data_IF_098433933700
#
_entry.id   IF_098433933700
#
_cell.length_a   1.000
_cell.length_b   1.000
_cell.length_c   1.000
_cell.angle_alpha   90.00
_cell.angle_beta   90.00
_cell.angle_gamma   90.00
#
_symmetry.space_group_name_H-M   'P 1'
#
loop_
_entity.id
_entity.type
_entity.pdbx_description
1 polymer ?
#
# COMPACT_ATOMS: atom_id res chain seq x y z
N UNK A 1 -4.35 10.16 -9.17
CA UNK A 1 -5.16 9.78 -9.77
C UNK A 1 -4.31 9.57 -11.31
N UNK A 2 -4.35 8.80 -12.07
CA UNK A 2 -4.42 8.42 -13.68
C UNK A 2 -5.72 8.18 -14.22
N UNK A 3 -5.47 8.53 -15.27
CA UNK A 3 -6.46 8.08 -16.45
C UNK A 3 -5.57 7.61 -17.88
N UNK A 4 -6.11 6.20 -17.69
CA UNK A 4 -5.95 5.56 -19.09
C UNK A 4 -6.61 5.09 -20.44
N UNK A 5 -5.76 5.68 -21.22
CA UNK A 5 -6.74 5.91 -22.70
C UNK A 5 -6.65 4.23 -23.37
N UNK A 6 -7.77 3.79 -23.25
CA UNK A 6 -7.96 2.30 -23.84
C UNK A 6 -7.30 1.84 -24.92
N UNK A 7 -6.81 0.51 -24.79
CA UNK A 7 -6.21 0.21 -25.84
C UNK A 7 -4.47 0.95 -26.41
N UNK A 8 -4.26 1.72 -25.25
CA UNK A 8 -2.81 2.32 -25.74
C UNK A 8 -1.72 1.66 -25.23
N UNK A 9 -0.57 1.67 -25.60
CA UNK A 9 0.44 0.14 -25.28
C UNK A 9 1.20 0.63 -23.73
N UNK A 10 0.50 -0.86 -23.10
CA UNK A 10 0.40 -0.82 -21.70
C UNK A 10 1.83 -0.22 -21.13
N UNK A 11 3.34 -0.86 -22.28
CA UNK A 11 4.60 0.05 -21.87
C UNK A 11 4.73 1.25 -21.78
N UNK A 12 3.55 2.50 -22.40
CA UNK A 12 3.68 3.32 -22.18
C UNK A 12 3.07 3.54 -21.07
N UNK A 13 2.35 3.43 -20.34
CA UNK A 13 1.62 3.56 -19.36
C UNK A 13 2.04 3.26 -17.76
N UNK A 14 1.85 3.93 -16.99
CA UNK A 14 2.50 4.12 -15.42
C UNK A 14 3.69 4.13 -15.45
N UNK A 15 3.99 3.87 -14.89
CA UNK A 15 5.68 3.51 -14.06
C UNK A 15 6.56 2.83 -14.18
N UNK A 16 7.47 3.05 -15.49
CA UNK A 16 8.48 1.96 -16.02
C UNK A 16 9.63 1.80 -15.34
N UNK A 17 10.47 0.60 -15.20
CA UNK A 17 11.30 0.39 -14.24
C UNK A 17 12.50 1.65 -13.88
N UNK A 18 12.00 1.32 -12.45
CA UNK A 18 12.92 2.60 -11.70
C UNK A 18 13.60 1.81 -10.20
N UNK A 19 14.53 2.22 -9.50
CA UNK A 19 15.28 1.37 -8.49
C UNK A 19 15.00 1.97 -7.31
N UNK A 20 15.01 1.23 -6.39
CA UNK A 20 14.98 1.60 -4.76
C UNK A 20 15.85 1.16 -3.65
N UNK A 21 16.41 1.54 -2.82
CA UNK A 21 17.57 1.36 -2.16
C UNK A 21 17.17 1.93 0.00
N UNK A 22 16.75 1.47 1.02
CA UNK A 22 17.29 1.58 2.16
C UNK A 22 15.80 2.56 2.79
N UNK A 23 14.51 2.09 2.04
CA UNK A 23 12.97 2.13 2.44
C UNK A 23 12.13 1.14 2.05
N UNK A 24 11.20 1.43 2.36
CA UNK A 24 10.10 0.72 1.70
C UNK A 24 8.94 1.56 0.93
N UNK A 25 8.87 1.14 -0.16
CA UNK A 25 7.58 1.98 -0.56
C UNK A 25 6.68 0.90 -0.24
N UNK A 26 5.00 1.62 0.24
CA UNK A 26 4.33 0.87 0.22
C UNK A 26 3.13 1.25 -0.47
N UNK A 27 2.13 0.76 -1.32
CA UNK A 27 1.31 1.20 -2.52
C UNK A 27 0.02 0.65 -2.05
N UNK A 28 -1.18 1.58 -1.63
CA UNK A 28 -2.26 1.22 -0.99
C UNK A 28 -3.53 1.72 -2.30
N UNK A 29 -3.80 0.30 -3.20
CA UNK A 29 -5.03 0.99 -4.31
C UNK A 29 -6.23 1.55 -3.84
N UNK A 30 -6.37 3.15 -3.87
CA UNK A 30 -7.75 3.36 -3.78
C UNK A 30 -8.96 2.96 -5.17
N UNK A 31 -8.70 3.06 -6.00
CA UNK A 31 -8.95 2.66 -7.45
C UNK A 31 -8.17 1.79 -8.65
N UNK A 32 -9.37 0.87 -9.51
CA UNK A 32 -8.43 0.39 -10.61
C UNK A 32 -7.31 -0.70 -9.97
N UNK A 33 -6.18 -1.09 -10.79
CA UNK A 33 -5.32 -1.55 -10.46
C UNK A 33 -3.86 -1.59 -10.33
N UNK A 34 -2.81 -1.93 -10.02
CA UNK A 34 -1.59 -1.84 -10.36
C UNK A 34 -0.65 -3.21 -10.22
N UNK A 35 0.18 -3.23 -11.32
CA UNK A 35 0.57 -4.49 -11.63
C UNK A 35 2.33 -4.28 -11.32
N UNK A 36 2.58 -5.04 -10.34
CA UNK A 36 3.88 -4.89 -9.92
C UNK A 36 4.94 -5.94 -10.79
N UNK A 37 5.76 -5.60 -10.83
CA UNK A 37 7.07 -6.61 -11.32
C UNK A 37 8.29 -6.09 -11.03
N UNK A 38 9.37 -6.76 -10.62
CA UNK A 38 10.75 -6.30 -9.92
C UNK A 38 11.75 -7.27 -10.39
N UNK A 39 12.81 -7.23 -9.94
CA UNK A 39 14.27 -7.64 -10.41
C UNK A 39 14.51 -8.82 -9.68
N UNK A 40 13.59 -8.89 -8.84
CA UNK A 40 13.54 -10.80 -7.89
C UNK A 40 12.78 -11.76 -8.82
N UNK A 41 11.92 -11.36 -9.79
CA UNK A 41 10.58 -12.14 -10.21
C UNK A 41 9.15 -11.74 -9.31
N UNK A 42 8.96 -11.35 -9.11
CA UNK A 42 7.64 -10.85 -8.35
C UNK A 42 6.90 -10.46 -9.43
N UNK A 43 5.59 -10.75 -9.54
CA UNK A 43 4.74 -10.26 -10.52
C UNK A 43 3.16 -10.04 -9.88
N UNK A 44 2.81 -9.18 -9.63
CA UNK A 44 1.36 -9.37 -8.80
C UNK A 44 0.65 -8.19 -9.14
N UNK A 45 -0.72 -8.32 -9.80
CA UNK A 45 -1.71 -7.25 -9.81
C UNK A 45 -2.20 -7.12 -8.35
N UNK A 46 -2.04 -5.88 -7.43
CA UNK A 46 -3.17 -5.44 -6.73
C UNK A 46 -4.58 -4.56 -7.12
N UNK A 47 -5.55 -4.93 -6.85
CA UNK A 47 -6.79 -4.17 -7.29
C UNK A 47 -7.06 -2.98 -5.84
N UNK A 48 -8.27 -2.67 -6.33
CA UNK A 48 -9.19 -1.51 -5.07
C UNK A 48 -9.03 -2.27 -3.83
N UNK A 49 -8.61 -1.83 -2.73
CA UNK A 49 -8.59 -2.35 -1.96
C UNK A 49 -7.18 -2.77 -1.10
N UNK A 50 -6.39 -3.12 -2.24
CA UNK A 50 -5.30 -4.20 -1.48
C UNK A 50 -4.07 -3.06 -1.63
N UNK A 51 -2.91 -4.16 -0.89
CA UNK A 51 -2.18 -3.21 -0.67
C UNK A 51 -0.81 -3.87 -0.95
N UNK A 52 0.48 -3.12 -1.58
CA UNK A 52 1.69 -3.85 -1.66
C UNK A 52 2.46 -3.08 -1.12
N UNK A 53 3.84 -4.16 -0.64
CA UNK A 53 4.69 -3.85 0.32
C UNK A 53 6.12 -4.15 0.01
N UNK A 54 6.89 -3.01 -0.89
CA UNK A 54 8.17 -3.65 -0.52
C UNK A 54 8.76 -3.21 0.11
N UNK A 55 9.87 -4.11 0.50
CA UNK A 55 11.38 -2.97 1.28
C UNK A 55 12.35 -3.49 0.04
N UNK A 56 12.66 -2.26 -0.01
CA UNK A 56 13.93 -2.24 -1.23
C UNK A 56 15.30 -2.20 -0.47
N UNK A 57 15.63 -2.24 0.46
CA UNK A 57 16.40 -2.77 1.08
C UNK A 57 17.82 -2.67 0.36
N UNK A 58 18.72 -3.57 0.09
CA UNK A 58 20.10 -3.23 -0.26
C UNK A 58 20.02 -2.97 -1.34
N UNK A 59 18.90 -2.99 -2.61
CA UNK A 59 18.60 -2.18 -3.70
C UNK A 59 17.49 -2.97 -4.60
N UNK A 60 16.79 -2.91 -4.95
CA UNK A 60 15.73 -3.63 -6.27
C UNK A 60 14.90 -2.40 -6.65
N UNK A 61 15.00 -2.89 -8.30
CA UNK A 61 14.31 -2.26 -9.16
C UNK A 61 13.16 -2.91 -9.59
N UNK A 62 12.03 -2.12 -9.79
CA UNK A 62 11.09 -2.15 -9.75
C UNK A 62 10.04 -1.55 -11.00
N UNK A 63 8.58 -2.01 -11.21
CA UNK A 63 7.85 -0.97 -12.56
C UNK A 63 6.61 -1.26 -11.68
N UNK A 64 5.72 0.21 -11.97
CA UNK A 64 4.48 -0.27 -11.64
C UNK A 64 3.52 0.32 -12.28
N UNK A 65 2.70 -0.16 -12.99
CA UNK A 65 2.00 -0.23 -14.41
C UNK A 65 0.59 -0.44 -14.34
N UNK A 66 -0.54 0.09 -15.04
CA UNK A 66 -1.76 -0.67 -15.59
C UNK A 66 -2.08 -1.88 -15.35
N UNK A 67 -2.94 -3.30 -14.78
CA UNK A 67 -3.06 -3.94 -15.51
C UNK A 67 -3.51 -4.50 -17.09
N UNK A 68 -3.27 -5.13 -17.64
CA UNK A 68 -3.66 -5.24 -19.13
C UNK A 68 -5.22 -5.31 -19.07
N UNK A 69 -6.22 -5.59 -18.34
CA UNK A 69 -7.07 -5.07 -18.25
C UNK A 69 -7.92 -4.33 -18.26
N UNK A 70 -7.08 -3.57 -17.47
CA UNK A 70 -7.65 -1.97 -17.17
C UNK A 70 -6.77 -1.21 -18.09
N UNK A 71 -5.91 -1.49 -19.03
CA UNK A 71 -5.67 -0.91 -20.31
C UNK A 71 -6.32 -1.59 -21.30
N UNK A 72 -6.92 -2.37 -21.78
CA UNK A 72 -7.56 -2.55 -22.50
C UNK A 72 -9.50 -2.09 -22.45
N UNK A 73 -9.82 -2.22 -21.01
CA UNK A 73 -11.11 -1.69 -20.77
C UNK A 73 -11.08 0.15 -20.60
N UNK A 74 -9.81 0.39 -20.23
CA UNK A 74 -9.91 2.02 -20.21
C UNK A 74 -9.97 2.20 -18.52
N UNK A 75 -9.79 3.32 -18.11
CA UNK A 75 -10.56 4.09 -17.07
C UNK A 75 -9.38 4.71 -15.59
N UNK A 76 -9.44 4.61 -14.49
CA UNK A 76 -8.81 5.26 -13.40
C UNK A 76 -8.16 4.13 -13.05
N UNK A 77 -7.05 4.84 -12.50
CA UNK A 77 -6.10 4.27 -11.02
C UNK A 77 -6.00 5.09 -10.14
N UNK A 78 -6.38 4.92 -9.10
CA UNK A 78 -5.65 5.94 -8.11
C UNK A 78 -4.77 5.10 -7.01
N UNK A 79 -4.34 5.77 -6.20
CA UNK A 79 -3.19 4.80 -5.32
C UNK A 79 -2.43 5.93 -4.61
N UNK A 80 -2.65 5.62 -3.31
CA UNK A 80 -1.80 6.22 -1.87
C UNK A 80 -0.03 5.69 -1.76
N UNK A 81 1.00 5.85 -2.43
CA UNK A 81 2.46 5.56 -2.40
C UNK A 81 3.01 5.98 -0.94
N UNK A 82 2.87 5.28 0.21
CA UNK A 82 4.10 5.88 1.24
C UNK A 82 5.64 5.31 1.23
N UNK A 83 6.33 6.58 1.47
CA UNK A 83 7.46 5.79 1.48
C UNK A 83 8.16 5.63 3.01
N UNK A 84 8.56 4.20 3.62
CA UNK A 84 8.81 4.45 4.93
C UNK A 84 10.08 4.65 5.10
N UNK A 85 11.24 5.00 5.52
CA UNK A 85 12.37 5.12 5.86
C UNK A 85 12.66 3.72 6.34
N UNK A 86 14.10 3.10 6.08
CA UNK A 86 14.25 1.94 7.04
C UNK A 86 15.47 2.54 8.01
N UNK A 87 15.16 1.63 9.17
CA UNK A 87 16.75 2.22 10.01
C UNK A 87 17.50 1.85 9.39
N UNK A 88 19.02 3.04 9.47
CA UNK A 88 20.61 2.48 9.54
C UNK A 88 20.64 1.15 9.47
N UNK A 89 20.62 0.33 10.35
CA UNK A 89 20.40 -1.09 10.54
C UNK A 89 19.75 -1.75 9.88
N UNK A 90 19.09 -2.13 9.07
CA UNK A 90 17.84 -2.69 8.59
C UNK A 90 17.86 -2.10 7.02
N UNK A 91 18.86 -1.03 6.49
CA UNK A 91 19.04 -0.47 4.80
C UNK A 91 19.45 -1.46 4.03
N UNK A 92 20.14 -2.06 4.72
CA UNK A 92 21.20 -3.24 3.33
C UNK A 92 20.80 -4.75 3.40
N UNK A 93 19.10 -4.87 4.32
CA UNK A 93 18.41 -6.41 4.15
C UNK A 93 18.75 -6.69 3.20
N UNK A 94 18.49 -7.98 2.71
CA UNK A 94 17.59 -8.54 1.02
C UNK A 94 16.63 -7.69 1.45
N UNK A 95 16.14 -7.70 -0.35
CA UNK A 95 14.69 -6.83 -0.55
C UNK A 95 13.43 -7.94 -0.07
N UNK A 96 12.40 -7.42 -0.19
CA UNK A 96 11.25 -8.67 0.34
C UNK A 96 10.22 -7.63 -0.74
N UNK A 97 8.88 -8.75 -1.18
CA UNK A 97 7.70 -8.07 -1.74
C UNK A 97 6.77 -9.04 -1.03
N UNK A 98 5.65 -7.93 -0.36
CA UNK A 98 4.35 -9.02 -0.29
C UNK A 98 3.14 -8.06 -0.27
N UNK A 99 2.44 -8.60 -0.43
CA UNK A 99 1.20 -8.16 -1.30
C UNK A 99 -0.01 -8.84 -0.39
N UNK A 100 -0.71 -8.25 0.33
CA UNK A 100 -2.24 -8.16 0.80
C UNK A 100 -3.50 -7.84 0.58
N UNK A 101 -4.15 -9.37 0.02
CA UNK A 101 -5.53 -9.01 -0.47
C UNK A 101 -6.68 -8.27 0.01
N UNK A 102 -7.52 -8.10 -0.40
CA UNK A 102 -8.73 -7.66 0.62
C UNK A 102 -8.95 -8.93 1.62
N UNK A 103 -8.36 -10.37 0.83
CA UNK A 103 -9.28 -11.43 1.60
C UNK A 103 -7.80 -11.64 3.21
N UNK A 104 -7.07 -11.06 2.91
CA UNK A 104 -5.86 -11.56 4.32
C UNK A 104 -5.05 -10.52 4.63
N UNK A 105 -6.02 -8.85 4.60
CA UNK A 105 -5.92 -8.01 5.37
C UNK A 105 -6.69 -8.26 6.78
N UNK A 106 -5.99 -7.81 7.46
CA UNK A 106 -6.86 -8.03 8.82
C UNK A 106 -7.87 -6.75 9.19
N UNK A 107 -9.13 -6.96 9.77
CA UNK A 107 -9.86 -5.91 9.85
C UNK A 107 -10.21 -5.61 11.24
N UNK A 108 -10.21 -4.52 12.03
CA UNK A 108 -11.36 -4.30 12.89
C UNK A 108 -12.67 -3.10 12.74
N UNK A 109 -13.73 -2.97 13.70
CA UNK A 109 -14.44 -2.03 13.71
C UNK A 109 -14.53 -1.11 14.76
N UNK A 110 -14.74 -0.15 14.12
CA UNK A 110 -15.09 1.22 15.36
C UNK A 110 -16.18 0.57 16.67
N UNK A 111 -16.22 1.33 17.71
CA UNK A 111 -17.35 0.91 18.67
C UNK A 111 -18.83 1.03 18.40
N UNK A 112 -19.17 2.36 17.33
CA UNK A 112 -19.95 2.54 16.69
C UNK A 112 -20.39 1.92 15.60
N UNK A 113 -19.37 0.97 15.00
CA UNK A 113 -19.71 0.22 13.27
C UNK A 113 -19.45 1.20 12.41
N UNK A 114 -19.29 2.74 12.37
CA UNK A 114 -19.06 3.89 11.51
C UNK A 114 -17.58 3.78 10.72
N UNK A 115 -16.96 3.21 11.07
CA UNK A 115 -15.51 2.85 10.44
C UNK A 115 -15.30 1.44 10.71
N UNK A 116 -14.37 1.07 9.05
CA UNK A 116 -14.06 -0.34 8.89
C UNK A 116 -12.14 -0.16 9.04
N UNK A 117 -11.61 -0.69 9.84
CA UNK A 117 -9.91 -0.38 9.57
C UNK A 117 -9.35 -1.61 9.22
N UNK A 118 -8.67 -1.40 8.10
CA UNK A 118 -7.68 -2.62 7.49
C UNK A 118 -6.47 -2.07 8.10
N UNK A 119 -6.08 -3.57 8.75
CA UNK A 119 -4.48 -3.38 9.68
C UNK A 119 -3.53 -3.84 8.80
N UNK A 120 -2.60 -2.88 8.16
CA UNK A 120 -2.13 -3.25 7.42
C UNK A 120 -0.38 -3.47 7.98
N UNK A 121 0.32 -2.45 8.94
CA UNK A 121 0.91 -3.10 9.15
C UNK A 121 1.15 -2.64 10.94
N UNK A 122 1.79 -3.30 12.04
CA UNK A 122 1.73 -2.59 13.26
C UNK A 122 0.77 -3.37 14.00
N UNK A 123 0.14 -3.22 15.40
CA UNK A 123 -0.73 -3.33 16.32
C UNK A 123 -1.76 -2.77 16.44
N UNK A 124 -2.96 -2.77 16.93
CA UNK A 124 -3.79 -2.07 16.50
C UNK A 124 -5.21 -2.95 17.49
N UNK A 125 -5.44 -2.51 18.83
CA UNK A 125 -6.60 -3.31 19.32
C UNK A 125 -6.55 -4.58 19.20
N UNK A 126 -5.03 -4.49 19.95
CA UNK A 126 -4.89 -6.39 20.32
C UNK A 126 -4.38 -7.09 19.09
N UNK A 127 -4.86 -6.64 17.60
CA UNK A 127 -5.06 -7.17 16.18
C UNK A 127 -3.59 -6.88 16.11
N UNK A 128 -2.85 -7.95 15.96
CA UNK A 128 -1.55 -7.75 14.71
C UNK A 128 -1.61 -7.49 13.38
N UNK A 129 -1.24 -6.71 12.70
CA UNK A 129 -1.13 -7.03 11.36
C UNK A 129 -0.09 -7.90 10.57
N UNK A 130 -0.39 -8.10 9.09
CA UNK A 130 0.21 -8.73 8.31
C UNK A 130 2.03 -8.66 8.60
N UNK A 131 1.89 -7.37 8.20
CA UNK A 131 3.05 -6.83 8.24
C UNK A 131 3.86 -6.92 9.28
N UNK A 132 5.04 -6.74 9.43
CA UNK A 132 5.92 -6.41 10.63
C UNK A 132 6.96 -5.36 10.28
N UNK A 133 7.00 -4.13 10.66
CA UNK A 133 7.87 -3.35 9.72
C UNK A 133 8.88 -3.57 10.20
N UNK A 134 10.00 -2.43 10.12
CA UNK A 134 11.19 -2.83 9.82
C UNK A 134 11.59 -1.42 11.36
N UNK A 135 10.53 -0.66 11.61
CA UNK A 135 10.76 0.73 12.55
C UNK A 135 8.85 0.04 13.23
N UNK A 136 9.22 0.67 14.08
CA UNK A 136 8.08 0.96 15.46
C UNK A 136 6.98 1.64 14.41
N UNK A 137 6.16 1.35 13.83
CA UNK A 137 5.06 2.03 13.22
C UNK A 137 3.50 0.75 13.03
N UNK A 138 2.40 1.97 12.97
CA UNK A 138 1.03 1.30 12.75
C UNK A 138 0.42 2.33 11.29
N UNK A 139 0.15 1.45 10.52
CA UNK A 139 -0.73 1.64 9.63
C UNK A 139 -1.96 1.43 9.14
N UNK A 140 -2.70 1.87 9.16
CA UNK A 140 -4.18 1.78 9.37
C UNK A 140 -4.98 2.08 8.07
N UNK A 141 -5.38 1.57 7.26
CA UNK A 141 -6.34 2.28 6.34
C UNK A 141 -7.79 2.04 6.89
N UNK A 142 -8.54 3.11 6.87
CA UNK A 142 -9.90 3.36 7.64
C UNK A 142 -10.61 3.66 6.61
N UNK A 143 -12.16 2.87 6.73
CA UNK A 143 -12.70 3.22 5.36
C UNK A 143 -14.00 3.56 6.65
N UNK A 144 -15.04 4.84 6.10
CA UNK A 144 -15.97 5.25 7.00
C UNK A 144 -17.29 5.06 5.96
N UNK A 145 -18.76 4.34 6.38
CA UNK A 145 -19.46 4.25 5.98
C UNK A 145 -20.74 5.42 6.40
N UNK A 146 -20.15 6.16 6.93
CA UNK A 146 -21.11 7.26 7.04
C UNK A 146 -20.18 8.73 8.03
N UNK A 147 -21.35 9.19 8.72
CA UNK A 147 -20.92 10.23 9.83
C UNK A 147 -20.74 8.98 11.10
N UNK A 148 -19.37 9.09 11.79
CA UNK A 148 -18.73 8.94 12.83
C UNK A 148 -17.63 9.75 13.71
N UNK A 149 -17.27 8.85 14.63
CA UNK A 149 -15.89 9.15 15.40
C UNK A 149 -15.06 8.25 15.66
N UNK A 150 -13.76 8.03 15.77
CA UNK A 150 -13.37 6.99 15.84
C UNK A 150 -11.80 8.29 16.61
N UNK A 151 -11.61 7.06 17.70
CA UNK A 151 -10.15 7.88 18.73
C UNK A 151 -9.19 7.10 18.50
N UNK A 152 -8.01 7.28 18.21
CA UNK A 152 -6.84 6.57 17.98
C UNK A 152 -5.95 6.80 19.23
N UNK A 153 -5.51 6.11 20.05
CA UNK A 153 -4.22 6.58 20.94
C UNK A 153 -3.01 6.35 20.27
N UNK A 154 -2.17 7.45 20.11
CA UNK A 154 -0.88 7.96 20.07
C UNK A 154 0.25 7.28 21.07
N UNK A 155 0.90 6.18 20.58
CA UNK A 155 1.75 5.75 21.58
C UNK A 155 3.41 7.23 21.96
N UNK A 156 3.77 7.06 23.39
CA UNK A 156 4.62 8.05 23.59
C UNK A 156 5.93 7.84 22.07
N UNK A 157 6.05 9.05 22.24
CA UNK A 157 7.31 9.33 21.18
C UNK A 157 7.04 8.94 19.70
N UNK A 158 6.21 8.74 19.50
CA UNK A 158 5.30 8.48 18.12
C UNK A 158 4.39 10.11 17.13
N UNK A 159 4.61 10.16 16.05
CA UNK A 159 3.92 11.17 15.26
C UNK A 159 2.89 10.47 14.35
N UNK A 160 1.47 11.51 14.32
CA UNK A 160 0.45 10.42 13.03
C UNK A 160 0.41 11.43 12.24
N UNK A 161 0.43 11.34 11.40
CA UNK A 161 -0.27 11.37 10.16
C UNK A 161 -1.53 11.20 9.81
N UNK A 162 -1.95 11.85 9.40
CA UNK A 162 -3.50 11.52 8.36
C UNK A 162 -4.00 12.52 7.38
N UNK A 163 -4.05 11.30 6.40
CA UNK A 163 -4.68 11.24 4.98
C UNK A 163 -6.31 11.57 5.11
N UNK A 164 -6.98 12.38 4.58
CA UNK A 164 -8.45 11.94 4.64
C UNK A 164 -8.69 12.46 3.12
N UNK A 165 -9.79 11.56 2.25
CA UNK A 165 -10.08 11.31 0.91
C UNK A 165 -11.59 11.17 0.58
N UNK A 166 -12.09 12.14 0.23
CA UNK A 166 -13.67 11.41 -0.50
C UNK A 166 -13.88 10.91 -1.37
N UNK A 167 -14.43 9.84 -1.08
CA UNK A 167 -14.50 9.06 -2.65
C UNK A 167 -16.05 8.54 -2.73
#
# INVERSE_FOLDING_TARGET
>A
TFEFTRDAPALQQGIGPHPHRGFSPVTLVIDGEVHHRDSFGHSQIASKGEVQWMNAGAGITHSERPSEALVHAGGQQEVIQLWINSPAAHKMTPPTYTYLSNDNLRTTKSADGAFTNKLVAGSYEGTRGNITPLSALLLLWSDSAGTGSQLHNIAAGHEAMVRWECL
#
